data_IF_745636588564
#
_entry.id   IF_745636588564
#
_cell.length_a   1.000
_cell.length_b   1.000
_cell.length_c   1.000
_cell.angle_alpha   90.00
_cell.angle_beta   90.00
_cell.angle_gamma   90.00
#
_symmetry.space_group_name_H-M   'P 1'
#
loop_
_entity.id
_entity.type
_entity.pdbx_description
1 polymer ?
#
# COMPACT_ATOMS: atom_id res chain seq x y z
N UNK A 1 -31.19 -24.48 49.62
CA UNK A 1 -30.21 -25.50 49.80
C UNK A 1 -30.59 -26.77 49.53
N UNK A 2 -29.06 -27.33 49.03
CA UNK A 2 -29.99 -28.68 48.45
C UNK A 2 -29.21 -29.15 46.55
N UNK A 3 -28.66 -29.06 45.96
CA UNK A 3 -28.37 -30.07 44.97
C UNK A 3 -28.92 -31.35 45.30
N UNK A 4 -29.53 -32.48 44.69
CA UNK A 4 -28.82 -32.74 43.57
C UNK A 4 -29.73 -33.69 42.64
N UNK A 5 -28.59 -33.92 41.53
CA UNK A 5 -29.08 -35.26 40.56
C UNK A 5 -29.83 -36.33 40.87
N UNK A 6 -30.06 -37.33 39.12
CA UNK A 6 -29.58 -38.20 38.57
C UNK A 6 -30.28 -39.11 37.17
N UNK A 7 -29.81 -39.03 36.53
CA UNK A 7 -30.21 -40.51 35.54
C UNK A 7 -31.05 -41.08 34.74
N UNK A 8 -31.12 -40.67 33.64
CA UNK A 8 -31.12 -42.01 32.26
C UNK A 8 -31.94 -43.16 31.71
N UNK A 9 -31.81 -43.12 30.48
CA UNK A 9 -31.89 -44.35 29.23
C UNK A 9 -31.63 -44.05 27.94
N UNK A 10 -30.70 -45.27 27.62
CA UNK A 10 -30.72 -45.58 26.15
C UNK A 10 -31.79 -46.54 26.42
N UNK A 11 -32.31 -47.47 25.49
CA UNK A 11 -31.67 -47.83 23.86
C UNK A 11 -32.78 -47.79 22.49
N UNK A 12 -32.04 -48.37 21.61
CA UNK A 12 -32.68 -49.87 20.88
C UNK A 12 -31.94 -49.78 19.25
N UNK A 13 -31.13 -51.26 19.53
CA UNK A 13 -30.82 -51.57 18.28
C UNK A 13 -31.51 -51.52 16.93
N UNK A 14 -30.96 -52.05 15.34
CA UNK A 14 -30.84 -53.25 15.02
C UNK A 14 -30.27 -52.83 13.93
N UNK A 15 -29.13 -53.30 12.54
CA UNK A 15 -28.35 -54.42 12.27
C UNK A 15 -28.92 -54.76 10.89
N UNK A 16 -28.11 -55.08 10.09
CA UNK A 16 -27.79 -55.99 8.54
C UNK A 16 -27.60 -55.06 7.79
N UNK A 17 -26.85 -56.11 6.35
CA UNK A 17 -26.16 -56.99 6.35
C UNK A 17 -25.01 -56.77 5.11
N UNK A 18 -24.02 -57.63 5.23
CA UNK A 18 -22.89 -57.53 3.97
C UNK A 18 -23.52 -57.63 2.30
N UNK A 19 -22.45 -56.91 1.67
CA UNK A 19 -21.98 -57.60 0.07
C UNK A 19 -20.46 -57.15 -0.37
N UNK A 20 -20.08 -57.87 -0.82
CA UNK A 20 -18.62 -57.89 -1.49
C UNK A 20 -18.19 -57.29 -2.82
N UNK A 21 -16.66 -56.78 -2.69
CA UNK A 21 -15.90 -56.96 -3.98
C UNK A 21 -16.46 -56.43 -5.35
N UNK A 22 -14.86 -55.64 -6.04
CA UNK A 22 -13.83 -55.56 -5.78
C UNK A 22 -13.12 -54.10 -6.43
N UNK A 23 -11.80 -54.01 -6.26
CA UNK A 23 -10.48 -53.04 -6.11
C UNK A 23 -10.60 -52.46 -7.85
N UNK A 24 -10.39 -50.86 -8.04
CA UNK A 24 -9.67 -50.36 -8.83
C UNK A 24 -8.86 -49.38 -8.39
N UNK A 25 -7.42 -49.66 -9.21
CA UNK A 25 -6.04 -49.06 -8.66
C UNK A 25 -5.98 -47.21 -8.23
N UNK A 26 -5.13 -46.97 -7.24
CA UNK A 26 -4.67 -46.08 -6.79
C UNK A 26 -3.96 -45.06 -7.81
N UNK A 27 -4.63 -43.74 -8.66
CA UNK A 27 -3.59 -42.86 -8.91
C UNK A 27 -3.39 -41.99 -7.74
N UNK A 28 -2.26 -41.12 -7.83
CA UNK A 28 -1.59 -40.42 -6.78
C UNK A 28 -1.99 -39.15 -7.14
N UNK A 29 -3.45 -38.47 -6.79
CA UNK A 29 -3.52 -37.13 -6.71
C UNK A 29 -2.25 -36.28 -5.83
N UNK A 30 -1.52 -35.59 -6.67
CA UNK A 30 -1.21 -34.61 -5.99
C UNK A 30 -1.45 -33.81 -4.78
N UNK A 31 -0.98 -33.40 -3.73
CA UNK A 31 -2.16 -32.32 -2.96
C UNK A 31 -2.41 -30.99 -3.17
N UNK A 32 -3.27 -30.94 -3.37
CA UNK A 32 -3.47 -29.30 -3.93
C UNK A 32 -2.80 -28.22 -3.58
N UNK A 33 -2.23 -27.10 -4.05
CA UNK A 33 -1.45 -26.20 -3.65
C UNK A 33 -2.30 -25.59 -2.54
N UNK A 34 -1.17 -25.64 -1.71
CA UNK A 34 -2.30 -24.28 -0.53
C UNK A 34 -2.65 -23.10 -1.31
N UNK A 35 -3.33 -22.66 -0.95
CA UNK A 35 -3.77 -21.32 -1.31
C UNK A 35 -2.91 -20.46 -0.86
N UNK A 36 -2.12 -19.44 -2.25
CA UNK A 36 -1.35 -18.70 -2.04
C UNK A 36 -2.21 -17.35 -1.12
N UNK A 37 -1.49 -17.77 0.17
CA UNK A 37 -1.66 -16.14 1.01
C UNK A 37 -1.70 -15.11 0.79
N UNK A 38 -2.74 -14.61 0.25
CA UNK A 38 -2.53 -13.09 0.12
C UNK A 38 -2.16 -12.66 1.05
N UNK A 39 -0.09 -12.15 0.82
CA UNK A 39 0.53 -11.96 2.21
C UNK A 39 0.00 -10.63 2.59
N UNK A 40 -0.69 -10.34 3.43
CA UNK A 40 -0.68 -8.92 4.15
C UNK A 40 0.01 -8.03 3.80
N UNK A 41 0.61 -6.89 3.20
CA UNK A 41 1.82 -6.38 2.65
C UNK A 41 2.48 -5.67 4.08
N UNK A 42 1.33 -5.21 5.32
CA UNK A 42 1.61 -4.97 6.59
C UNK A 42 2.28 -6.54 7.51
N UNK A 43 2.25 -7.66 7.14
CA UNK A 43 2.60 -8.49 7.65
C UNK A 43 3.87 -8.45 8.23
N UNK A 44 4.24 -7.60 9.65
CA UNK A 44 5.79 -7.48 10.34
C UNK A 44 6.25 -8.43 10.91
N UNK A 45 7.26 -8.94 10.79
CA UNK A 45 7.69 -9.92 11.88
C UNK A 45 7.66 -9.53 12.74
N UNK A 46 7.76 -10.28 14.18
CA UNK A 46 7.39 -10.05 15.72
C UNK A 46 8.77 -9.05 15.69
N UNK A 47 8.57 -8.23 16.99
CA UNK A 47 9.33 -7.11 16.92
C UNK A 47 10.73 -7.65 17.48
N UNK A 48 10.73 -8.63 18.57
CA UNK A 48 12.40 -9.79 18.78
C UNK A 48 12.88 -9.84 17.58
N UNK A 49 12.24 -10.56 16.56
CA UNK A 49 13.25 -11.12 15.26
C UNK A 49 13.97 -9.75 14.72
N UNK A 50 13.18 -8.83 14.70
CA UNK A 50 13.19 -7.57 13.61
C UNK A 50 14.30 -6.98 14.37
N UNK A 51 14.09 -6.74 15.88
CA UNK A 51 15.79 -6.28 16.50
C UNK A 51 16.84 -7.36 16.28
N UNK A 52 16.59 -8.66 15.84
CA UNK A 52 17.95 -9.56 16.03
C UNK A 52 18.12 -9.44 14.68
N UNK A 53 17.61 -9.60 13.40
CA UNK A 53 17.60 -9.16 12.55
C UNK A 53 17.92 -7.62 11.62
N UNK A 54 17.93 -6.74 12.33
CA UNK A 54 17.93 -5.50 11.83
C UNK A 54 17.20 -5.01 10.53
N UNK A 55 16.01 -6.34 10.05
CA UNK A 55 15.40 -6.22 8.68
C UNK A 55 14.48 -5.02 8.88
N UNK A 56 14.16 -4.03 7.23
CA UNK A 56 13.32 -3.43 7.09
C UNK A 56 11.74 -3.29 7.02
N UNK A 57 10.87 -2.71 7.66
CA UNK A 57 9.20 -2.93 7.50
C UNK A 57 8.89 -1.66 6.99
N UNK A 58 7.32 -1.87 6.32
CA UNK A 58 6.36 -0.72 6.23
C UNK A 58 6.27 -0.27 8.04
N UNK A 59 5.78 0.95 7.61
CA UNK A 59 4.75 1.82 8.24
C UNK A 59 3.91 1.96 8.54
N UNK A 60 2.84 0.86 9.65
CA UNK A 60 1.42 0.53 9.60
C UNK A 60 0.47 1.43 10.42
N UNK A 61 1.25 2.27 10.96
CA UNK A 61 0.42 3.62 11.98
C UNK A 61 0.71 4.73 11.89
N UNK A 62 0.24 5.85 12.44
CA UNK A 62 0.69 7.27 12.35
C UNK A 62 2.09 7.67 13.41
N UNK A 63 2.64 8.33 12.90
CA UNK A 63 4.51 8.76 13.19
C UNK A 63 4.43 8.92 14.63
N UNK A 64 3.27 9.05 14.89
CA UNK A 64 3.19 9.54 16.94
C UNK A 64 3.30 8.32 17.71
N UNK A 65 2.48 7.39 17.06
CA UNK A 65 2.21 5.81 17.60
C UNK A 65 3.50 5.41 17.56
N UNK A 66 3.95 5.01 16.29
CA UNK A 66 5.31 4.16 15.56
C UNK A 66 6.26 4.70 16.33
N UNK A 67 6.66 5.40 16.76
CA UNK A 67 7.93 5.77 18.01
C UNK A 67 7.62 7.45 17.82
N UNK A 68 7.83 7.99 19.51
CA UNK A 68 8.07 9.15 19.62
C UNK A 68 9.29 9.98 19.50
N UNK A 69 10.37 9.34 19.15
CA UNK A 69 11.55 10.16 18.15
C UNK A 69 11.77 10.28 17.15
N UNK A 70 10.31 9.82 16.17
CA UNK A 70 10.43 9.29 14.70
C UNK A 70 10.59 10.86 14.02
N UNK A 71 11.27 10.94 13.15
CA UNK A 71 10.62 12.69 12.42
C UNK A 71 9.24 12.18 11.73
N UNK A 72 8.26 13.65 12.45
CA UNK A 72 7.10 13.27 12.08
C UNK A 72 6.54 13.80 10.71
N UNK A 73 5.10 13.27 10.07
CA UNK A 73 4.99 14.06 9.13
C UNK A 73 4.14 15.17 9.34
N UNK A 74 3.65 15.57 8.02
CA UNK A 74 3.26 17.76 8.53
C UNK A 74 1.60 17.36 9.74
N UNK A 75 0.74 16.33 9.56
CA UNK A 75 -0.07 15.66 9.94
C UNK A 75 0.07 14.83 10.96
N UNK A 76 0.83 14.39 11.51
CA UNK A 76 1.51 13.54 12.31
C UNK A 76 2.16 14.76 13.76
N UNK A 77 2.31 16.08 13.09
CA UNK A 77 3.43 17.14 13.59
C UNK A 77 2.24 17.90 14.90
N UNK A 78 0.59 18.23 13.84
CA UNK A 78 -0.05 18.90 14.96
C UNK A 78 -0.29 18.03 16.63
N UNK A 79 -0.66 19.16 17.32
CA UNK A 79 -0.54 18.73 18.61
C UNK A 79 -2.12 17.83 19.02
N UNK A 80 -2.08 17.21 20.36
CA UNK A 80 -2.89 16.11 19.96
C UNK A 80 -4.24 16.95 20.29
N UNK A 81 -4.52 18.45 20.58
CA UNK A 81 -5.77 19.06 20.81
C UNK A 81 -6.28 19.64 19.27
N UNK A 82 -5.57 19.73 18.33
CA UNK A 82 -5.96 19.85 17.38
C UNK A 82 -6.20 18.72 15.93
N UNK A 83 -5.95 17.79 16.52
CA UNK A 83 -6.27 15.95 16.41
C UNK A 83 -7.94 15.90 16.50
N UNK A 84 -8.83 15.23 15.61
CA UNK A 84 -9.56 14.66 15.64
C UNK A 84 -9.35 13.25 16.21
N UNK A 85 -9.80 12.55 17.32
CA UNK A 85 -9.67 11.74 17.98
C UNK A 85 -10.10 10.31 17.26
N UNK A 86 -10.86 10.95 16.20
CA UNK A 86 -11.09 9.76 15.11
C UNK A 86 -10.49 10.02 13.67
N UNK A 87 -8.93 10.49 13.90
CA UNK A 87 -8.18 10.67 12.26
C UNK A 87 -8.34 9.13 12.41
N UNK A 88 -8.18 8.60 11.31
CA UNK A 88 -7.89 7.27 10.60
C UNK A 88 -6.50 7.29 10.40
N UNK A 89 -5.54 6.39 10.81
CA UNK A 89 -4.14 6.36 10.07
C UNK A 89 -3.55 6.91 9.14
N UNK A 90 -4.33 6.49 8.38
CA UNK A 90 -4.58 6.74 6.81
C UNK A 90 -3.62 8.13 6.08
N UNK A 91 -4.24 9.22 7.23
CA UNK A 91 -4.20 10.38 6.76
C UNK A 91 -2.30 10.84 7.56
N UNK A 92 -1.57 10.09 7.91
CA UNK A 92 0.13 9.81 7.73
C UNK A 92 0.48 9.43 6.79
N UNK A 93 1.34 10.80 6.08
CA UNK A 93 1.78 11.14 4.63
C UNK A 93 3.16 9.85 4.67
N UNK A 94 3.24 9.17 5.45
CA UNK A 94 4.21 7.77 5.40
C UNK A 94 3.71 6.81 5.94
N UNK A 95 2.16 6.82 6.44
CA UNK A 95 1.76 5.44 6.16
C UNK A 95 1.83 4.31 4.71
N UNK A 96 1.98 3.34 5.37
CA UNK A 96 2.08 2.58 3.79
C UNK A 96 3.67 2.61 2.80
N UNK A 97 4.04 3.60 3.21
CA UNK A 97 5.10 4.23 2.35
C UNK A 97 6.23 4.54 2.87
N UNK A 98 6.93 4.46 4.51
CA UNK A 98 7.83 4.93 4.62
C UNK A 98 8.51 3.78 5.56
N UNK A 99 9.86 3.14 5.29
CA UNK A 99 10.34 1.83 5.69
C UNK A 99 11.16 2.68 7.03
N UNK A 100 11.34 1.27 8.21
CA UNK A 100 11.72 2.08 9.17
C UNK A 100 13.11 -0.11 9.79
N UNK A 101 13.63 0.40 10.26
CA UNK A 101 14.27 -1.07 10.71
C UNK A 101 14.52 -0.81 12.40
N UNK A 102 14.63 -1.83 13.32
CA UNK A 102 15.44 -1.44 14.46
C UNK A 102 16.94 -1.44 14.64
N UNK A 103 17.66 -0.33 15.19
CA UNK A 103 18.99 -0.47 15.18
C UNK A 103 19.71 -1.14 16.44
N UNK A 104 20.95 -1.43 16.41
CA UNK A 104 21.35 -2.24 17.60
C UNK A 104 20.74 -1.67 18.88
N UNK A 105 20.70 -1.07 19.17
CA UNK A 105 20.26 -0.02 20.38
C UNK A 105 18.98 -0.02 20.44
N UNK A 106 18.17 -0.88 19.77
CA UNK A 106 16.79 -1.00 20.28
C UNK A 106 15.96 0.13 19.80
N UNK A 107 16.51 0.89 18.86
CA UNK A 107 15.62 2.18 18.62
C UNK A 107 15.52 2.04 17.32
N UNK A 108 13.92 2.39 16.85
CA UNK A 108 13.78 2.61 15.40
C UNK A 108 14.31 3.98 14.78
N UNK A 109 14.44 3.58 13.60
CA UNK A 109 15.38 4.56 12.73
C UNK A 109 14.68 4.24 11.10
N UNK A 110 14.85 5.49 10.66
CA UNK A 110 14.45 5.69 8.81
C UNK A 110 15.56 4.85 8.04
N UNK A 111 15.01 4.03 7.39
CA UNK A 111 15.42 2.76 6.77
C UNK A 111 15.18 2.82 5.08
N UNK A 112 14.76 4.32 4.32
CA UNK A 112 13.85 4.15 3.44
C UNK A 112 12.66 4.90 3.17
N UNK A 113 12.09 4.45 1.90
CA UNK A 113 10.77 4.55 0.91
C UNK A 113 10.52 3.12 0.50
N UNK A 114 9.06 3.14 -0.20
CA UNK A 114 8.85 1.70 -0.39
C UNK A 114 9.08 1.73 -2.51
N UNK A 115 9.68 0.72 -2.53
CA UNK A 115 10.44 0.73 -3.32
C UNK A 115 9.61 -0.31 -5.00
N UNK A 116 9.04 0.74 -6.18
CA UNK A 116 8.39 0.22 -7.05
C UNK A 116 8.46 -1.28 -7.70
N UNK A 117 9.47 -1.71 -7.55
CA UNK A 117 10.27 -3.24 -8.05
C UNK A 117 10.05 -4.29 -6.71
N UNK A 118 9.91 -3.79 -5.57
CA UNK A 118 10.34 -4.68 -4.40
C UNK A 118 8.98 -4.82 -3.81
N UNK A 119 8.03 -3.75 -3.78
CA UNK A 119 7.27 -3.80 -2.48
C UNK A 119 5.78 -3.60 -3.11
N UNK A 120 5.48 -3.69 -4.22
CA UNK A 120 4.27 -3.52 -5.17
C UNK A 120 4.26 -5.07 -5.49
N UNK A 121 2.52 -5.29 -5.31
CA UNK A 121 2.57 -6.44 -5.18
C UNK A 121 1.53 -7.05 -6.31
N UNK A 122 1.33 -7.89 -6.70
CA UNK A 122 0.58 -8.62 -7.87
C UNK A 122 -1.40 -7.96 -8.28
N UNK A 123 -1.96 -7.79 -7.03
CA UNK A 123 -2.85 -7.14 -6.82
C UNK A 123 -2.57 -5.69 -7.08
N UNK A 124 -1.94 -4.87 -6.39
CA UNK A 124 -1.11 -3.49 -6.54
C UNK A 124 -1.17 -3.13 -8.19
N UNK A 125 -0.72 -4.43 -8.89
CA UNK A 125 -0.83 -3.99 -10.71
C UNK A 125 -1.56 -4.26 -10.96
N UNK A 126 -2.80 -5.11 -10.97
CA UNK A 126 -3.65 -5.43 -11.03
C UNK A 126 -5.06 -4.40 -11.22
N UNK A 127 -4.64 -3.40 -10.42
CA UNK A 127 -5.38 -2.36 -10.73
C UNK A 127 -5.31 -1.24 -12.18
N UNK A 128 -3.86 -1.41 -12.44
CA UNK A 128 -3.52 -0.93 -13.81
C UNK A 128 -3.69 -1.81 -15.59
N UNK A 129 -4.12 -3.49 -15.12
CA UNK A 129 -3.88 -4.22 -15.74
C UNK A 129 -5.36 -3.97 -16.38
N UNK A 130 -5.33 -4.40 -17.74
CA UNK A 130 -6.73 -5.05 -18.13
C UNK A 130 -7.68 -6.10 -17.60
N UNK A 131 -8.75 -6.20 -17.33
CA UNK A 131 -9.69 -7.01 -17.04
C UNK A 131 -9.88 -7.95 -18.05
N UNK A 132 -8.89 -8.89 -18.16
CA UNK A 132 -9.47 -9.98 -19.48
C UNK A 132 -10.20 -10.80 -19.20
N UNK A 133 -10.56 -11.40 -18.18
CA UNK A 133 -12.13 -12.27 -17.42
C UNK A 133 -13.22 -11.56 -17.43
N UNK A 134 -13.68 -10.30 -17.74
CA UNK A 134 -14.80 -9.63 -17.52
C UNK A 134 -15.02 -8.29 -18.92
N UNK A 135 -14.25 -8.69 -20.20
CA UNK A 135 -14.19 -7.44 -20.91
C UNK A 135 -15.87 -6.73 -20.80
N UNK A 136 -15.95 -5.44 -21.61
CA UNK A 136 -16.88 -4.85 -21.61
C UNK A 136 -17.85 -5.14 -23.34
N UNK A 137 -19.25 -5.60 -22.47
CA UNK A 137 -19.38 -6.14 -23.79
C UNK A 137 -20.00 -5.31 -24.99
N UNK A 138 -19.73 -4.05 -24.94
CA UNK A 138 -19.87 -2.74 -25.57
C UNK A 138 -18.61 -2.39 -26.59
N UNK A 139 -17.64 -3.28 -26.22
CA UNK A 139 -16.04 -3.08 -26.43
C UNK A 139 -15.92 -3.12 -28.39
N UNK A 140 -16.39 -2.76 -29.12
CA UNK A 140 -16.50 -3.02 -30.39
C UNK A 140 -15.28 -2.24 -30.95
N UNK A 141 -14.99 -2.10 -32.75
CA UNK A 141 -13.73 -1.71 -33.21
C UNK A 141 -14.14 0.27 -33.15
N UNK A 142 -15.78 0.33 -33.25
CA UNK A 142 -16.26 1.67 -33.04
C UNK A 142 -15.96 2.46 -32.11
N UNK A 143 -16.45 1.61 -30.97
CA UNK A 143 -16.27 2.12 -29.61
C UNK A 143 -14.94 2.47 -29.46
N UNK A 144 -14.05 1.43 -29.88
CA UNK A 144 -12.54 1.69 -29.17
C UNK A 144 -12.18 2.83 -30.02
N UNK A 145 -12.20 3.47 -31.83
CA UNK A 145 -11.62 4.52 -32.18
C UNK A 145 -12.73 6.16 -31.60
N UNK A 146 -13.81 5.71 -31.23
CA UNK A 146 -14.16 6.31 -30.38
C UNK A 146 -13.69 6.88 -28.75
N UNK A 147 -13.31 5.81 -28.10
CA UNK A 147 -12.63 6.66 -27.31
C UNK A 147 -11.30 7.09 -26.97
N UNK A 148 -10.46 6.18 -28.29
CA UNK A 148 -8.81 6.78 -28.46
C UNK A 148 -9.39 8.21 -28.67
N UNK A 149 -10.16 8.23 -29.83
CA UNK A 149 -10.27 9.66 -30.58
C UNK A 149 -10.57 11.13 -28.98
N UNK A 150 -11.09 10.63 -28.34
CA UNK A 150 -11.62 11.28 -27.21
C UNK A 150 -10.47 11.60 -26.23
N UNK A 151 -9.74 10.27 -25.95
CA UNK A 151 -8.97 10.19 -24.59
C UNK A 151 -7.59 10.83 -25.20
N UNK A 152 -7.09 9.90 -26.31
CA UNK A 152 -6.16 9.24 -26.73
C UNK A 152 -4.67 10.62 -26.17
N UNK A 153 -4.98 11.92 -26.92
CA UNK A 153 -3.97 12.95 -26.56
C UNK A 153 -3.86 13.46 -25.14
N UNK A 154 -4.77 12.92 -24.19
CA UNK A 154 -4.59 13.43 -23.01
C UNK A 154 -4.18 12.38 -22.36
N UNK A 155 -4.11 11.18 -22.79
CA UNK A 155 -2.51 10.02 -22.34
C UNK A 155 -1.79 10.74 -22.84
N UNK A 156 -1.14 10.73 -23.83
CA UNK A 156 -0.44 11.58 -24.83
C UNK A 156 0.63 12.63 -23.97
N UNK A 157 -0.26 13.51 -23.57
CA UNK A 157 0.05 14.44 -22.79
C UNK A 157 0.80 13.91 -21.34
N UNK A 158 0.04 13.68 -20.48
CA UNK A 158 0.15 12.57 -19.44
C UNK A 158 1.85 12.39 -19.39
N UNK A 159 1.75 10.88 -20.65
CA UNK A 159 3.38 10.28 -20.53
C UNK A 159 4.39 11.63 -21.24
N UNK A 160 3.86 12.47 -21.38
CA UNK A 160 5.15 13.72 -21.52
C UNK A 160 5.15 14.65 -20.11
N UNK A 161 4.33 14.77 -19.69
CA UNK A 161 4.94 15.13 -18.36
C UNK A 161 5.24 14.47 -17.79
N UNK A 162 5.22 12.52 -17.16
CA UNK A 162 5.86 11.78 -17.07
C UNK A 162 7.26 12.12 -17.26
N UNK A 163 7.59 11.84 -18.38
CA UNK A 163 9.37 11.52 -19.04
C UNK A 163 9.80 13.09 -18.70
N UNK A 164 9.22 14.26 -18.67
CA UNK A 164 9.87 15.60 -18.19
C UNK A 164 9.73 15.63 -16.70
N UNK A 165 8.96 15.14 -15.44
CA UNK A 165 9.23 14.51 -14.65
C UNK A 165 10.29 14.06 -14.00
N UNK A 166 10.66 12.92 -14.79
CA UNK A 166 11.81 12.34 -14.50
C UNK A 166 13.48 13.41 -15.11
N UNK A 167 12.76 14.00 -16.20
CA UNK A 167 14.00 14.49 -16.77
C UNK A 167 14.17 16.31 -15.97
N UNK A 168 13.91 16.49 -14.89
CA UNK A 168 13.93 17.66 -14.20
C UNK A 168 14.14 17.47 -13.18
N UNK A 169 14.16 16.37 -12.26
CA UNK A 169 14.33 15.54 -11.17
C UNK A 169 16.06 16.26 -10.71
N UNK A 170 15.65 16.87 -9.71
CA UNK A 170 17.12 17.98 -9.18
C UNK A 170 17.89 16.67 -8.81
N UNK A 171 17.41 15.27 -7.71
CA UNK A 171 17.84 14.85 -6.64
C UNK A 171 19.37 14.06 -7.31
N UNK A 172 20.22 14.04 -7.32
CA UNK A 172 21.80 13.35 -7.40
C UNK A 172 21.38 11.83 -7.53
N UNK A 173 20.75 11.45 -6.30
CA UNK A 173 20.38 9.74 -6.04
C UNK A 173 19.01 9.15 -7.45
N UNK A 174 18.73 10.01 -7.79
CA UNK A 174 17.07 9.84 -8.57
C UNK A 174 16.56 8.63 -8.09
N UNK A 175 16.47 8.91 -6.74
CA UNK A 175 15.13 7.69 -5.72
C UNK A 175 14.16 7.86 -6.08
N UNK A 176 13.13 7.34 -6.48
CA UNK A 176 11.92 6.54 -6.65
C UNK A 176 11.98 6.15 -5.91
N UNK A 177 10.65 6.39 -5.14
CA UNK A 177 9.73 5.70 -4.44
C UNK A 177 8.15 5.45 -4.68
N UNK A 178 7.83 4.54 -4.54
CA UNK A 178 6.05 4.28 -4.63
C UNK A 178 5.69 4.10 -3.37
N UNK A 179 4.54 5.18 -3.61
CA UNK A 179 3.57 4.68 -2.67
C UNK A 179 2.42 3.96 -3.08
N UNK A 180 1.63 3.36 -2.16
CA UNK A 180 0.25 2.15 -2.73
C UNK A 180 -0.99 3.24 -3.03
N UNK A 181 -1.07 3.08 -3.75
CA UNK A 181 -2.64 3.39 -3.81
C UNK A 181 -3.63 2.72 -2.69
N UNK A 182 -4.40 3.87 -2.23
CA UNK A 182 -5.44 3.78 -1.07
C UNK A 182 -6.65 3.92 -1.43
N UNK A 183 -7.79 3.20 -1.77
CA UNK A 183 -9.05 3.20 -2.00
C UNK A 183 -9.67 4.58 -1.51
N UNK A 184 -10.44 5.34 -2.35
CA UNK A 184 -11.14 6.47 -1.25
C UNK A 184 -9.91 7.57 -1.35
N UNK A 185 -8.75 7.82 -1.12
CA UNK A 185 -7.51 8.42 -0.66
C UNK A 185 -7.22 9.21 -2.26
N UNK A 186 -6.71 10.22 -2.46
CA UNK A 186 -6.02 10.54 -3.43
C UNK A 186 -4.69 12.17 -2.62
N UNK A 187 -3.70 11.78 -3.00
CA UNK A 187 -2.42 12.79 -3.13
C UNK A 187 -3.16 13.85 -3.53
N UNK A 188 -2.13 15.04 -2.94
CA UNK A 188 -3.02 16.42 -3.53
C UNK A 188 -1.52 17.01 -2.83
N UNK A 189 -1.37 18.54 -4.11
CA UNK A 189 -0.34 19.04 -3.70
C UNK A 189 -0.24 20.45 -2.73
N UNK A 190 0.58 19.99 -1.68
CA UNK A 190 0.50 20.32 -0.23
C UNK A 190 0.64 22.35 -0.96
N UNK A 191 0.75 22.98 -1.82
CA UNK A 191 0.90 24.15 -2.64
C UNK A 191 -0.43 24.44 -3.31
N UNK A 192 -0.81 23.74 -4.34
CA UNK A 192 -1.91 24.31 -5.14
C UNK A 192 -2.82 23.47 -5.01
N UNK A 193 -3.09 22.45 -3.96
CA UNK A 193 -4.21 21.00 -3.73
C UNK A 193 -4.46 20.34 -4.72
N UNK A 194 -4.22 21.01 -5.74
CA UNK A 194 -4.33 19.91 -7.50
C UNK A 194 -3.94 18.57 -6.95
N UNK A 195 -4.93 17.87 -7.44
CA UNK A 195 -4.80 16.26 -6.87
C UNK A 195 -3.34 15.26 -7.84
N UNK A 196 -3.02 14.76 -7.46
CA UNK A 196 -1.38 14.27 -7.99
C UNK A 196 -1.76 13.09 -8.42
N UNK A 197 -1.48 12.77 -9.80
CA UNK A 197 -1.18 11.30 -11.09
C UNK A 197 0.07 11.18 -10.87
N UNK A 198 0.57 9.76 -10.98
CA UNK A 198 2.08 8.82 -10.99
C UNK A 198 3.21 9.22 -9.81
N UNK A 199 3.80 10.62 -11.05
CA UNK A 199 4.95 10.71 -10.42
C UNK A 199 5.07 12.48 -9.86
N UNK A 200 4.91 12.64 -8.36
CA UNK A 200 5.54 13.88 -8.25
C UNK A 200 6.56 14.17 -6.83
N UNK A 201 6.75 14.86 -6.54
CA UNK A 201 7.96 14.94 -5.57
C UNK A 201 7.44 15.10 -3.92
N UNK A 202 8.02 13.92 -2.87
CA UNK A 202 7.86 14.13 -1.95
C UNK A 202 8.90 14.52 -0.98
N UNK A 203 8.79 15.31 0.11
CA UNK A 203 10.16 15.24 1.24
C UNK A 203 9.90 14.21 2.55
N UNK A 204 10.98 13.31 2.03
CA UNK A 204 11.42 12.40 3.41
C UNK A 204 11.27 12.64 4.41
N UNK A 205 11.63 13.86 4.90
CA UNK A 205 11.51 14.52 6.28
C UNK A 205 10.08 14.39 6.92
N UNK A 206 9.60 15.44 6.23
CA UNK A 206 8.07 15.34 6.63
C UNK A 206 6.71 14.91 6.09
N UNK A 207 7.16 14.51 4.86
CA UNK A 207 6.03 14.12 3.67
C UNK A 207 5.50 15.41 3.35
N UNK A 208 5.91 16.45 2.54
CA UNK A 208 5.11 17.57 2.14
C UNK A 208 5.36 17.00 0.37
N UNK A 209 4.48 17.50 -0.17
CA UNK A 209 4.00 16.84 -1.49
C UNK A 209 4.00 17.92 -2.23
N UNK A 210 4.58 17.94 -3.71
CA UNK A 210 4.31 18.73 -4.90
C UNK A 210 3.98 18.52 -5.73
N UNK A 211 3.43 18.84 -7.01
CA UNK A 211 3.15 18.33 -8.35
C UNK A 211 3.95 18.70 -9.26
N UNK A 212 4.25 18.55 -10.76
CA UNK A 212 5.37 18.89 -11.54
C UNK A 212 4.98 20.41 -11.89
N UNK A 213 4.25 21.29 -11.70
CA UNK A 213 4.02 22.58 -12.04
C UNK A 213 4.72 23.28 -10.82
N UNK A 214 4.06 23.24 -9.90
CA UNK A 214 4.89 24.01 -8.56
C UNK A 214 6.81 23.17 -8.13
N UNK A 215 7.22 22.10 -8.53
CA UNK A 215 8.27 21.71 -8.60
C UNK A 215 8.76 22.58 -9.65
N UNK A 216 8.33 23.09 -11.09
CA UNK A 216 8.97 23.83 -12.29
C UNK A 216 8.95 24.93 -11.80
N UNK A 217 8.34 25.57 -11.01
CA UNK A 217 7.82 27.31 -10.67
C UNK A 217 9.37 27.40 -10.14
N UNK A 218 9.62 26.18 -8.44
CA UNK A 218 10.81 26.49 -7.67
C UNK A 218 12.05 26.45 -8.40
N UNK A 219 12.04 25.57 -10.00
CA UNK A 219 13.16 25.41 -10.89
C UNK A 219 13.57 26.68 -11.35
N UNK A 220 12.67 27.44 -11.75
CA UNK A 220 13.09 28.52 -13.11
C UNK A 220 12.99 29.91 -12.16
N UNK A 221 12.11 30.14 -11.32
CA UNK A 221 12.02 31.06 -10.46
C UNK A 221 13.64 31.14 -9.38
N UNK A 222 14.45 32.40 -10.17
CA UNK A 222 14.99 32.35 -8.80
C UNK A 222 14.43 33.15 -7.45
N UNK A 223 15.39 32.53 -6.39
CA UNK A 223 15.15 33.03 -5.15
C UNK A 223 15.75 33.96 -5.16
N UNK A 224 15.19 35.35 -5.43
CA UNK A 224 15.30 36.64 -4.48
C UNK A 224 15.11 36.50 -3.44
N UNK A 225 15.60 36.22 -2.60
CA UNK A 225 15.93 36.11 -0.96
C UNK A 225 15.66 36.96 -0.27
N UNK A 226 13.87 37.54 0.40
CA UNK A 226 13.40 38.36 1.17
C UNK A 226 14.28 38.76 1.95
N UNK A 227 15.43 39.97 2.15
CA UNK A 227 16.28 40.39 2.96
C UNK A 227 14.89 40.02 4.33
N UNK A 228 15.19 39.76 5.37
CA UNK A 228 14.81 39.50 6.70
C UNK A 228 14.58 40.94 7.25
N UNK A 229 13.65 41.34 7.10
CA UNK A 229 13.11 42.85 8.37
C UNK A 229 12.78 42.49 9.49
#
# INVERSE_FOLDING_TARGET
GKEPRKRGRRPKSSKGDRGEEPSQKKGRAEPPALPVQVRDPFSKPPVSQLKKTGETFLQDGPCFEVAPKLAKCRECRWTHSQRSKNMPNIFCRFYAFRRLRYTKNGQLAIAGFSDPHRDAAEEDLKLWLPQTDCPPPDLDVDMTKFLLMQVGDHFCDLLEQEKEAVSIHLADDKTIAWKRVVQGVREMCDVCETTLFNFHWACGKCGFVVCIDCYKVRLFTPLTCPSRS
#
